data_IF_372915467787
#
_entry.id   IF_372915467787
#
_cell.length_a   1.000
_cell.length_b   1.000
_cell.length_c   1.000
_cell.angle_alpha   90.00
_cell.angle_beta   90.00
_cell.angle_gamma   90.00
#
_symmetry.space_group_name_H-M   'P 1'
#
loop_
_entity.id
_entity.type
_entity.pdbx_description
1 polymer ?
#
# COMPACT_ATOMS: atom_id res chain seq x y z
N UNK A 1 4.69 -14.72 7.90
CA UNK A 1 3.90 -13.77 6.98
C UNK A 1 4.16 -12.70 7.82
N UNK A 2 4.65 -11.52 6.56
CA UNK A 2 4.71 -9.72 7.21
C UNK A 2 3.24 -9.01 6.75
N UNK A 3 2.65 -9.15 7.87
CA UNK A 3 1.50 -7.97 6.88
C UNK A 3 1.93 -6.82 7.07
N UNK A 4 1.75 -5.83 5.84
CA UNK A 4 1.54 -4.53 5.93
C UNK A 4 0.50 -4.03 6.01
N UNK A 5 0.00 -3.19 7.11
CA UNK A 5 -1.48 -2.08 7.27
C UNK A 5 -0.96 -1.27 6.79
N UNK A 6 -2.03 -0.71 5.81
CA UNK A 6 -2.35 0.72 5.54
C UNK A 6 -2.27 1.88 7.18
N UNK A 7 -1.22 2.77 6.62
CA UNK A 7 -1.25 3.45 8.41
C UNK A 7 -2.34 4.35 8.13
N UNK A 8 -2.16 5.36 8.84
CA UNK A 8 -3.57 6.22 9.26
C UNK A 8 -3.40 7.18 8.04
N UNK A 9 -4.46 7.16 7.29
CA UNK A 9 -4.35 8.44 6.57
C UNK A 9 -5.19 9.31 6.54
N UNK A 10 -5.98 9.87 7.82
CA UNK A 10 -6.28 11.74 8.01
C UNK A 10 -7.21 11.00 9.08
N UNK A 11 -7.28 12.31 9.98
CA UNK A 11 -8.29 12.29 11.24
C UNK A 11 -9.73 11.71 10.65
N UNK A 12 -10.63 10.44 10.87
CA UNK A 12 -11.70 10.80 10.05
C UNK A 12 -11.69 9.97 9.28
N UNK A 13 -10.77 9.78 8.35
CA UNK A 13 -10.76 8.54 7.22
C UNK A 13 -10.92 7.28 7.94
N UNK A 14 -12.16 6.69 7.84
CA UNK A 14 -12.57 5.13 8.03
C UNK A 14 -12.10 4.47 7.08
N UNK A 15 -11.50 4.26 5.86
CA UNK A 15 -11.32 3.71 4.58
C UNK A 15 -10.45 4.13 3.52
N UNK A 16 -9.66 3.06 3.08
CA UNK A 16 -8.63 3.61 2.22
C UNK A 16 -8.63 2.31 1.10
N UNK A 17 -9.44 3.37 -0.28
CA UNK A 17 -9.05 2.15 -1.56
C UNK A 17 -7.64 2.48 -2.16
N UNK A 18 -7.78 0.94 -2.03
CA UNK A 18 -6.49 0.69 -3.68
C UNK A 18 -6.86 1.15 -5.12
N UNK A 19 -5.96 1.96 -5.77
CA UNK A 19 -5.98 2.20 -6.98
C UNK A 19 -5.42 1.12 -7.46
N UNK A 20 -4.24 0.83 -7.28
CA UNK A 20 -3.19 -0.08 -8.27
C UNK A 20 -1.98 -0.55 -7.58
N UNK A 21 -1.85 -1.82 -7.64
CA UNK A 21 -0.61 -2.78 -7.64
C UNK A 21 0.37 -2.39 -8.43
N UNK A 22 1.82 -2.46 -7.86
CA UNK A 22 2.67 -1.90 -8.92
C UNK A 22 4.13 -3.22 -8.96
N UNK A 23 3.52 -4.22 -7.79
CA UNK A 23 4.29 -5.22 -7.81
C UNK A 23 3.77 -6.70 -7.81
N UNK A 24 3.97 -7.35 -8.18
CA UNK A 24 3.86 -8.88 -8.00
C UNK A 24 4.30 -10.11 -6.94
N UNK A 25 3.09 -10.68 -6.89
CA UNK A 25 3.71 -12.14 -5.58
C UNK A 25 5.20 -12.69 -6.37
N UNK A 26 6.13 -12.71 -6.00
CA UNK A 26 7.33 -12.87 -6.19
C UNK A 26 8.41 -12.23 -6.70
N UNK A 27 8.02 -10.70 -7.04
CA UNK A 27 9.14 -9.63 -7.27
C UNK A 27 10.02 -9.29 -6.31
N UNK A 28 10.81 -8.89 -6.71
CA UNK A 28 11.86 -8.52 -5.54
C UNK A 28 11.60 -6.52 -5.69
N UNK A 29 11.44 -6.16 -4.36
CA UNK A 29 11.06 -4.71 -3.78
C UNK A 29 12.74 -4.27 -3.23
N UNK A 30 12.89 -3.26 -3.84
CA UNK A 30 13.95 -2.45 -3.65
C UNK A 30 13.46 -0.79 -2.22
N UNK A 31 14.89 -0.99 -1.81
CA UNK A 31 14.42 0.44 -0.83
C UNK A 31 13.74 1.49 -1.88
N UNK A 32 13.04 2.50 -1.60
CA UNK A 32 12.12 3.68 -2.15
C UNK A 32 11.32 3.22 -3.14
N UNK A 33 11.43 1.96 -3.61
CA UNK A 33 10.41 1.06 -4.78
C UNK A 33 8.74 1.82 -4.45
N UNK A 34 7.96 2.23 -5.25
CA UNK A 34 6.30 1.93 -5.51
C UNK A 34 5.98 1.19 -5.17
N UNK A 35 4.87 0.67 -4.28
CA UNK A 35 4.57 -0.80 -4.39
C UNK A 35 3.26 -0.60 -4.82
N UNK A 36 2.56 0.32 -4.30
CA UNK A 36 0.84 0.10 -4.30
C UNK A 36 0.32 2.23 -4.64
N UNK A 37 -0.90 2.18 -5.13
CA UNK A 37 -1.29 3.14 -5.11
C UNK A 37 -2.74 3.41 -4.38
N UNK A 38 -2.63 4.11 -3.27
CA UNK A 38 -3.98 4.17 -2.21
C UNK A 38 -4.53 5.23 -2.27
N UNK A 39 -6.08 5.69 -2.29
CA UNK A 39 -6.52 7.16 -2.20
C UNK A 39 -7.85 7.27 -0.64
N UNK A 40 -8.06 7.94 -0.39
CA UNK A 40 -8.48 8.43 0.86
C UNK A 40 -10.42 8.84 0.79
#
# INVERSE_FOLDING_TARGET
>A
MREFKLPDVGEGVAEGELLAWHVEPGDRVTEDQVVAEVET
#
